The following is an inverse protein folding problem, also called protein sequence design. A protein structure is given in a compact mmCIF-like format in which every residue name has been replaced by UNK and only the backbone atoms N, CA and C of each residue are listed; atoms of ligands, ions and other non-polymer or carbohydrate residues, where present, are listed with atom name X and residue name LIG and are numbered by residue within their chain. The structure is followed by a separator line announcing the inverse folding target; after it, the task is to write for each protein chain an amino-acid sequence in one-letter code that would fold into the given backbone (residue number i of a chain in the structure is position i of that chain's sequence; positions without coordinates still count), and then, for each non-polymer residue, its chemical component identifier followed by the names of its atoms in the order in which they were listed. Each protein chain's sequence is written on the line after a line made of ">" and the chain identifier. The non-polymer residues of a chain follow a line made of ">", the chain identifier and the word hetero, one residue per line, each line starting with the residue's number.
data_IF_458811281832
#
_entry.id   IF_458811281832
#
_cell.length_a   1.000
_cell.length_b   1.000
_cell.length_c   1.000
_cell.angle_alpha   90.00
_cell.angle_beta   90.00
_cell.angle_gamma   90.00
#
_symmetry.space_group_name_H-M   'P 1'
#
loop_
_entity.id
_entity.type
_entity.pdbx_description
1 polymer ?
#
# COMPACT_ATOMS: atom_id res chain seq x y z
N UNK A 1 4.90 18.64 82.43
CA UNK A 1 4.71 20.40 82.89
C UNK A 1 5.06 20.63 81.22
N UNK A 2 4.19 21.18 80.83
CA UNK A 2 3.69 22.67 80.21
C UNK A 2 4.90 23.51 80.95
N UNK A 3 5.24 24.43 79.85
CA UNK A 3 4.98 26.16 79.15
C UNK A 3 4.71 26.01 77.71
N UNK A 4 4.13 26.77 77.81
CA UNK A 4 3.85 27.68 76.12
C UNK A 4 4.31 29.28 76.44
N UNK A 5 4.37 29.71 74.80
CA UNK A 5 3.95 31.38 74.71
C UNK A 5 5.28 31.64 73.73
N UNK A 6 5.22 32.11 72.84
CA UNK A 6 3.74 32.27 71.86
C UNK A 6 4.54 33.33 70.14
N UNK A 7 4.43 32.70 69.28
CA UNK A 7 4.40 33.74 68.44
C UNK A 7 5.58 33.77 67.45
N UNK A 8 5.68 33.89 65.73
CA UNK A 8 5.37 34.54 64.88
C UNK A 8 5.42 33.68 63.53
N UNK A 9 4.59 33.62 62.72
CA UNK A 9 4.01 33.13 61.59
C UNK A 9 5.24 34.13 60.45
N UNK A 10 5.71 33.49 59.86
CA UNK A 10 6.42 33.60 58.43
C UNK A 10 6.74 32.35 57.46
N UNK A 11 5.44 32.36 56.73
CA UNK A 11 5.52 31.09 55.75
C UNK A 11 6.17 31.82 54.36
N UNK A 12 7.60 31.86 54.29
CA UNK A 12 7.93 32.37 53.02
C UNK A 12 8.05 31.02 51.77
N UNK A 13 6.72 31.04 51.20
CA UNK A 13 6.59 29.71 50.60
C UNK A 13 7.30 30.59 49.14
N UNK A 14 8.06 29.87 48.83
CA UNK A 14 8.72 30.25 47.40
C UNK A 14 8.12 29.37 46.40
N UNK A 15 7.07 30.24 46.07
CA UNK A 15 6.19 29.81 44.62
C UNK A 15 7.39 30.11 43.60
N UNK A 16 8.03 29.29 43.10
CA UNK A 16 8.49 29.16 41.67
C UNK A 16 7.49 29.17 40.70
N UNK A 17 6.82 30.36 40.14
CA UNK A 17 5.80 31.04 39.48
C UNK A 17 6.22 30.64 38.18
N UNK A 18 6.54 29.69 37.17
CA UNK A 18 6.29 29.84 36.03
C UNK A 18 5.51 30.36 35.28
N UNK A 19 5.90 31.28 35.24
CA UNK A 19 5.24 31.97 33.86
C UNK A 19 5.33 31.38 32.52
N UNK A 20 4.57 30.18 32.30
CA UNK A 20 4.57 30.16 30.89
C UNK A 20 3.54 30.88 30.44
N UNK A 21 4.38 31.88 29.50
CA UNK A 21 3.46 33.13 28.30
C UNK A 21 2.89 31.30 27.37
N UNK A 22 1.90 31.18 27.24
CA UNK A 22 0.70 30.51 26.31
C UNK A 22 1.23 31.58 24.99
N UNK A 23 2.23 31.68 24.51
CA UNK A 23 2.50 32.12 23.35
C UNK A 23 1.89 31.25 22.24
N UNK A 24 0.36 31.49 21.82
CA UNK A 24 -0.04 30.92 20.92
C UNK A 24 0.75 30.74 19.66
N UNK A 25 1.10 29.82 19.27
CA UNK A 25 1.86 30.04 17.84
C UNK A 25 0.84 29.68 17.14
N UNK A 26 0.31 30.35 16.76
CA UNK A 26 -0.26 30.84 15.37
C UNK A 26 0.86 29.91 13.85
N UNK A 27 0.77 28.79 14.03
CA UNK A 27 1.50 28.50 12.83
C UNK A 27 0.71 28.80 11.57
N UNK A 28 1.32 29.91 11.23
CA UNK A 28 0.93 30.71 9.95
C UNK A 28 1.98 29.63 8.99
N UNK A 29 1.22 28.99 8.45
CA UNK A 29 1.25 28.00 7.27
C UNK A 29 1.31 29.56 6.40
N UNK A 30 2.39 29.26 5.81
CA UNK A 30 2.63 30.28 4.59
C UNK A 30 1.31 29.90 3.58
N UNK A 31 0.91 30.68 2.91
CA UNK A 31 -0.37 30.47 1.96
C UNK A 31 0.08 29.73 0.89
N UNK A 32 1.28 29.89 0.56
CA UNK A 32 1.97 29.16 -0.20
C UNK A 32 2.53 27.34 -0.47
N UNK A 33 2.72 27.32 0.89
CA UNK A 33 2.65 26.13 1.49
C UNK A 33 1.48 25.19 1.60
N UNK A 34 0.23 25.87 2.12
CA UNK A 34 -1.75 25.78 2.10
C UNK A 34 -1.49 25.51 0.34
N UNK A 35 -1.38 26.47 -0.47
CA UNK A 35 -1.30 26.13 -2.02
C UNK A 35 -0.36 24.87 -2.38
N UNK A 36 0.71 24.91 -2.08
CA UNK A 36 1.45 23.58 -2.64
C UNK A 36 0.54 22.46 -2.10
N UNK A 37 0.34 22.42 -0.65
CA UNK A 37 -0.50 21.04 -0.29
C UNK A 37 -1.47 20.62 -1.16
N UNK A 38 -2.50 21.82 -1.19
CA UNK A 38 -3.82 21.80 -2.04
C UNK A 38 -3.25 21.56 -3.68
N UNK A 39 -2.11 22.26 -4.07
CA UNK A 39 -1.69 21.40 -5.69
C UNK A 39 -1.80 20.12 -5.46
N UNK A 40 -0.83 19.83 -4.00
CA UNK A 40 -0.62 18.46 -4.32
C UNK A 40 -1.81 17.36 -4.27
N UNK A 41 -2.68 18.03 -3.18
CA UNK A 41 -3.33 16.97 -3.27
C UNK A 41 -4.52 17.20 -4.47
N UNK A 42 -5.03 18.19 -5.23
CA UNK A 42 -5.87 18.45 -6.36
C UNK A 42 -4.92 17.27 -7.71
N UNK A 43 -3.50 17.74 -8.01
CA UNK A 43 -2.74 16.53 -8.80
C UNK A 43 -2.92 15.06 -8.34
N UNK A 44 -2.58 14.82 -7.05
CA UNK A 44 -2.73 13.25 -6.52
C UNK A 44 -4.13 12.93 -6.94
N UNK A 45 -5.70 13.73 -7.18
CA UNK A 45 -6.81 13.67 -7.25
C UNK A 45 -7.10 13.75 -8.48
N UNK A 46 -6.73 14.25 -9.25
CA UNK A 46 -6.43 14.15 -10.97
C UNK A 46 -5.86 13.44 -11.69
N UNK A 47 -4.41 12.70 -10.83
CA UNK A 47 -3.68 11.48 -11.37
C UNK A 47 -4.81 9.98 -11.19
N UNK A 48 -5.41 9.92 -9.79
CA UNK A 48 -6.56 8.93 -9.40
C UNK A 48 -7.87 9.03 -10.44
N UNK A 49 -8.32 10.21 -10.64
CA UNK A 49 -9.07 10.25 -11.80
C UNK A 49 -8.71 10.07 -13.09
N UNK A 50 -7.59 10.67 -13.16
CA UNK A 50 -6.96 10.06 -14.73
C UNK A 50 -7.00 8.49 -14.63
N UNK A 51 -6.35 7.80 -14.13
CA UNK A 51 -6.28 6.70 -13.77
C UNK A 51 -7.65 5.25 -13.63
N UNK A 52 -8.45 6.26 -13.02
CA UNK A 52 -9.74 5.76 -12.69
C UNK A 52 -10.59 5.82 -13.37
N UNK A 53 -10.76 6.94 -14.41
CA UNK A 53 -11.96 7.13 -15.32
C UNK A 53 -11.41 7.49 -16.63
N UNK A 54 -9.60 7.77 -17.16
CA UNK A 54 -9.34 8.14 -18.38
C UNK A 54 -8.27 6.84 -19.17
N UNK A 55 -8.95 6.84 -20.41
CA UNK A 55 -8.50 6.17 -21.23
C UNK A 55 -7.17 5.79 -21.75
N UNK A 56 -5.99 4.72 -20.95
CA UNK A 56 -4.64 4.68 -20.64
C UNK A 56 -5.37 3.09 -22.47
N UNK A 57 -4.86 3.75 -23.17
CA UNK A 57 -5.17 2.75 -24.11
C UNK A 57 -3.42 2.72 -24.39
N UNK A 58 -2.77 2.90 -23.70
CA UNK A 58 -1.33 2.61 -23.26
C UNK A 58 -1.00 1.72 -22.37
N UNK A 59 -1.45 0.00 -22.65
CA UNK A 59 -0.60 -0.59 -22.10
C UNK A 59 -0.09 -1.00 -22.31
N UNK A 60 0.95 -0.87 -21.35
CA UNK A 60 2.22 -0.84 -20.68
C UNK A 60 3.06 -1.61 -21.94
N UNK A 61 3.55 -1.39 -23.05
CA UNK A 61 3.99 -1.43 -24.36
C UNK A 61 5.56 -2.65 -23.82
N UNK A 62 5.04 -3.56 -24.01
CA UNK A 62 5.97 -4.79 -22.81
C UNK A 62 7.29 -4.13 -24.52
N UNK A 63 8.67 -4.48 -23.57
CA UNK A 63 9.16 -3.74 -24.50
C UNK A 63 10.14 -4.83 -25.79
N UNK A 64 9.72 -4.65 -27.00
CA UNK A 64 10.25 -5.84 -27.69
C UNK A 64 11.32 -6.72 -27.68
N UNK A 65 12.30 -6.41 -26.80
CA UNK A 65 13.54 -7.29 -26.45
C UNK A 65 13.37 -8.23 -25.67
N UNK A 66 12.05 -8.12 -24.60
CA UNK A 66 11.64 -9.09 -23.73
C UNK A 66 11.19 -10.11 -23.87
N UNK A 67 11.94 -11.65 -23.89
CA UNK A 67 11.39 -13.24 -23.83
C UNK A 67 11.09 -13.44 -23.34
N UNK A 68 9.60 -13.93 -22.64
CA UNK A 68 8.43 -15.01 -21.76
C UNK A 68 8.41 -16.57 -22.17
N UNK A 69 9.08 -16.95 -21.46
CA UNK A 69 8.58 -18.90 -21.63
C UNK A 69 7.49 -19.08 -21.82
N UNK A 70 6.14 -18.30 -21.20
CA UNK A 70 4.89 -18.88 -21.94
C UNK A 70 4.15 -17.14 -21.66
N UNK A 71 2.73 -17.07 -22.26
CA UNK A 71 1.91 -15.88 -21.94
C UNK A 71 1.26 -15.41 -20.62
N UNK A 72 1.64 -16.86 -19.50
CA UNK A 72 1.01 -16.47 -17.88
C UNK A 72 2.06 -15.61 -17.72
N UNK A 73 3.75 -15.73 -17.61
CA UNK A 73 4.49 -14.69 -17.30
C UNK A 73 4.67 -13.88 -17.92
N UNK A 74 4.48 -13.66 -19.03
CA UNK A 74 4.34 -12.59 -20.35
C UNK A 74 3.15 -11.52 -19.07
N UNK A 75 1.94 -12.28 -18.81
CA UNK A 75 0.71 -11.30 -18.35
C UNK A 75 1.48 -11.20 -16.75
N UNK A 76 1.76 -11.44 -15.79
CA UNK A 76 2.41 -11.58 -14.90
C UNK A 76 3.26 -10.65 -14.79
N UNK A 77 4.85 -10.20 -15.88
CA UNK A 77 5.33 -9.18 -16.30
C UNK A 77 4.33 -7.82 -16.21
N UNK A 78 3.16 -7.66 -16.78
CA UNK A 78 2.39 -6.40 -17.40
C UNK A 78 1.89 -6.17 -15.85
N UNK A 79 1.69 -6.94 -15.08
CA UNK A 79 0.65 -6.78 -14.09
C UNK A 79 1.58 -6.66 -12.84
N UNK A 80 3.03 -7.43 -12.82
CA UNK A 80 3.87 -6.37 -11.61
C UNK A 80 4.54 -5.31 -12.06
N UNK A 81 5.13 -4.73 -13.15
CA UNK A 81 5.26 -3.46 -13.72
C UNK A 81 4.30 -2.44 -13.88
N UNK A 82 2.88 -2.69 -13.74
CA UNK A 82 2.18 -1.58 -13.29
C UNK A 82 1.84 -1.76 -12.61
N UNK A 83 1.75 -2.39 -11.64
CA UNK A 83 2.18 -2.46 -10.37
C UNK A 83 3.19 -1.68 -9.35
N UNK A 84 4.21 -2.21 -10.30
CA UNK A 84 5.75 -1.21 -9.51
C UNK A 84 5.39 0.79 -10.00
N UNK A 85 4.86 0.80 -10.95
CA UNK A 85 4.86 2.20 -11.10
C UNK A 85 3.87 2.98 -10.41
N UNK A 86 2.84 2.44 -10.07
CA UNK A 86 2.18 3.15 -9.07
C UNK A 86 2.62 2.98 -7.22
N UNK A 87 3.66 1.99 -6.96
CA UNK A 87 4.43 1.97 -5.82
C UNK A 87 5.30 3.88 -5.79
N UNK A 88 4.83 4.40 -4.88
CA UNK A 88 5.08 5.72 -4.54
C UNK A 88 6.66 5.83 -3.37
N UNK A 89 7.08 4.62 -3.12
CA UNK A 89 7.69 4.94 -1.78
C UNK A 89 8.08 3.21 -1.11
N UNK A 90 8.98 2.56 -1.42
CA UNK A 90 9.74 1.22 -1.41
C UNK A 90 11.14 1.35 -0.19
N UNK A 91 10.86 1.79 1.06
CA UNK A 91 11.83 2.00 1.71
C UNK A 91 12.95 0.72 1.98
N UNK A 92 12.61 -0.05 1.83
CA UNK A 92 13.29 -1.60 2.04
C UNK A 92 13.35 -2.14 0.16
N UNK A 93 13.55 -1.50 -0.48
CA UNK A 93 13.82 -1.68 -2.15
C UNK A 93 13.72 -3.12 -2.36
N UNK A 94 12.40 -3.78 -1.78
CA UNK A 94 11.92 -4.38 -2.09
C UNK A 94 11.25 -5.32 -3.58
N UNK A 95 10.71 -3.96 -4.33
CA UNK A 95 10.49 -3.91 -5.68
C UNK A 95 12.40 -3.51 -6.80
N UNK A 96 13.34 -3.60 -5.79
CA UNK A 96 14.46 -3.16 -7.14
C UNK A 96 14.96 -4.12 -8.24
N UNK A 97 14.19 -5.52 -7.69
CA UNK A 97 14.64 -6.53 -9.00
C UNK A 97 13.62 -6.84 -9.80
N UNK A 98 12.68 -6.32 -9.74
CA UNK A 98 11.69 -6.44 -10.56
C UNK A 98 11.67 -5.63 -11.77
N UNK A 99 12.68 -6.27 -12.56
CA UNK A 99 12.89 -5.84 -13.92
C UNK A 99 13.37 -6.67 -14.67
N UNK A 100 13.12 -7.23 -16.09
CA UNK A 100 13.40 -8.08 -16.77
C UNK A 100 12.52 -9.18 -17.35
N UNK A 101 12.73 -10.09 -17.74
CA UNK A 101 11.48 -11.44 -18.05
C UNK A 101 11.27 -12.04 -17.42
N UNK A 102 12.66 -12.42 -16.33
CA UNK A 102 12.56 -13.16 -15.37
C UNK A 102 11.50 -13.19 -13.84
N UNK A 103 10.07 -12.69 -14.01
CA UNK A 103 9.22 -13.03 -13.23
C UNK A 103 9.24 -13.56 -11.77
N UNK A 104 9.94 -14.82 -12.03
CA UNK A 104 9.81 -15.45 -10.56
C UNK A 104 10.91 -15.80 -9.73
N UNK A 105 12.06 -14.62 -10.56
CA UNK A 105 13.20 -13.97 -9.74
C UNK A 105 12.84 -12.78 -9.03
N UNK A 106 11.43 -12.58 -8.86
CA UNK A 106 11.30 -11.04 -8.33
C UNK A 106 10.91 -11.07 -6.68
N UNK A 107 11.48 -10.50 -6.14
CA UNK A 107 11.56 -10.53 -4.33
C UNK A 107 9.92 -10.42 -4.21
N UNK A 108 9.57 -11.60 -3.71
CA UNK A 108 8.35 -11.53 -3.12
C UNK A 108 7.02 -12.18 -3.80
N UNK A 109 7.82 -12.66 -5.06
CA UNK A 109 6.74 -13.42 -5.97
C UNK A 109 7.44 -14.40 -6.13
N UNK A 110 6.08 -15.75 -6.18
CA UNK A 110 6.38 -17.37 -6.08
C UNK A 110 5.46 -17.91 -6.85
N UNK A 111 6.49 -18.60 -7.78
CA UNK A 111 5.67 -19.08 -8.92
C UNK A 111 5.90 -20.54 -8.41
N UNK A 112 4.88 -21.64 -9.55
CA UNK A 112 4.77 -23.01 -9.23
C UNK A 112 3.87 -23.28 -10.59
N UNK A 113 4.05 -24.90 -10.85
CA UNK A 113 3.69 -25.28 -12.36
C UNK A 113 2.15 -24.71 -12.07
N UNK A 114 1.43 -24.49 -13.52
CA UNK A 114 -0.24 -24.81 -13.78
C UNK A 114 -0.65 -25.91 -13.06
N UNK A 115 -2.04 -25.66 -12.55
CA UNK A 115 -2.99 -26.52 -11.99
C UNK A 115 -3.33 -27.22 -13.15
N UNK A 116 -3.71 -26.43 -14.43
CA UNK A 116 -4.26 -27.04 -15.65
C UNK A 116 -3.33 -28.00 -16.52
N UNK A 117 -1.89 -27.18 -16.58
CA UNK A 117 -1.04 -28.03 -17.15
C UNK A 117 0.44 -27.58 -16.64
N UNK A 118 0.50 -28.70 -15.78
CA UNK A 118 1.85 -29.26 -14.79
C UNK A 118 3.33 -28.65 -15.71
N UNK A 119 3.22 -28.85 -16.79
CA UNK A 119 4.68 -28.33 -17.64
C UNK A 119 4.77 -26.60 -18.02
N UNK A 120 3.87 -25.83 -17.44
CA UNK A 120 3.22 -24.63 -17.76
C UNK A 120 3.73 -23.98 -16.14
N UNK A 121 4.98 -23.33 -15.86
CA UNK A 121 5.54 -22.48 -14.91
C UNK A 121 4.39 -21.11 -14.96
N UNK A 122 3.76 -20.55 -13.73
CA UNK A 122 3.13 -19.64 -13.35
C UNK A 122 3.59 -18.64 -12.11
N UNK A 123 2.87 -17.39 -11.75
CA UNK A 123 2.97 -16.88 -10.65
C UNK A 123 1.63 -17.43 -9.74
N UNK A 124 1.84 -18.11 -8.72
CA UNK A 124 1.01 -18.87 -7.71
C UNK A 124 0.82 -18.02 -6.69
N UNK A 125 2.02 -17.12 -6.38
CA UNK A 125 1.82 -16.71 -4.78
C UNK A 125 2.45 -15.17 -5.24
N UNK A 126 2.09 -14.05 -3.97
CA UNK A 126 2.81 -12.66 -3.89
C UNK A 126 2.72 -12.54 -2.43
N UNK A 127 4.31 -12.13 -1.53
CA UNK A 127 4.30 -12.23 -0.41
C UNK A 127 5.15 -11.02 -0.01
N UNK A 128 4.56 -9.83 0.04
CA UNK A 128 5.19 -8.51 0.35
C UNK A 128 4.99 -8.16 2.02
N UNK A 129 4.36 -8.91 3.00
CA UNK A 129 4.47 -8.70 3.83
C UNK A 129 5.67 -7.45 4.78
N UNK A 130 5.19 -6.71 5.52
CA UNK A 130 6.12 -5.57 6.38
C UNK A 130 6.92 -5.08 5.65
N UNK A 131 6.57 -4.76 4.17
CA UNK A 131 7.70 -4.30 3.22
C UNK A 131 7.66 -2.70 3.14
N UNK A 132 6.66 -1.98 3.98
CA UNK A 132 6.56 -0.45 4.23
C UNK A 132 6.36 -0.03 3.05
N UNK A 133 5.62 -0.47 2.15
CA UNK A 133 5.35 -0.06 0.49
C UNK A 133 4.07 0.83 0.90
N UNK A 134 4.44 2.14 0.04
CA UNK A 134 3.12 2.77 -0.07
C UNK A 134 3.24 3.10 -1.82
N UNK A 135 1.83 2.74 -1.89
CA UNK A 135 1.21 2.96 -3.48
C UNK A 135 -0.32 2.43 -3.37
N UNK A 136 -0.60 2.11 -4.71
CA UNK A 136 -2.09 1.42 -4.42
C UNK A 136 -2.12 0.41 -5.31
N UNK A 137 -3.45 -0.70 -5.40
CA UNK A 137 -3.40 -1.64 -5.86
C UNK A 137 -4.06 -1.30 -7.69
N UNK A 138 -3.46 -1.23 -8.95
CA UNK A 138 -3.58 -1.11 -10.25
C UNK A 138 -4.93 -2.10 -10.40
N UNK A 139 -6.22 -1.97 -11.60
CA UNK A 139 -6.63 -3.31 -12.19
C UNK A 139 -5.78 -4.31 -12.84
N UNK A 140 -4.57 -3.97 -13.03
CA UNK A 140 -3.60 -4.88 -14.45
C UNK A 140 -3.46 -6.28 -13.43
N UNK A 141 -3.34 -5.88 -11.84
CA UNK A 141 -3.23 -7.32 -10.90
C UNK A 141 -4.41 -8.13 -11.15
N UNK A 142 -5.53 -8.07 -11.45
CA UNK A 142 -6.54 -8.92 -12.25
C UNK A 142 -5.42 -10.08 -13.45
N UNK A 143 -4.52 -10.08 -14.22
CA UNK A 143 -4.45 -10.55 -15.29
C UNK A 143 -3.07 -12.13 -14.23
N UNK A 144 -3.17 -11.36 -13.10
CA UNK A 144 -2.49 -12.87 -12.31
C UNK A 144 -3.67 -14.12 -12.15
N UNK A 145 -3.84 -14.69 -13.06
CA UNK A 145 -5.37 -15.77 -12.98
C UNK A 145 -5.08 -16.78 -12.23
N UNK A 146 -3.88 -16.91 -11.69
CA UNK A 146 -2.87 -18.36 -11.14
C UNK A 146 -2.67 -18.26 -9.77
N UNK A 147 -2.80 -16.90 -9.32
CA UNK A 147 -1.97 -16.69 -7.96
C UNK A 147 -3.37 -17.62 -7.05
N UNK A 148 -2.72 -17.67 -6.57
CA UNK A 148 -3.58 -18.59 -4.98
C UNK A 148 -2.99 -17.85 -3.65
N UNK A 149 -2.20 -17.04 -3.78
CA UNK A 149 -1.80 -16.04 -2.36
C UNK A 149 -1.59 -15.10 -2.51
N UNK A 150 -1.86 -13.66 -2.04
CA UNK A 150 -1.65 -12.84 -2.00
C UNK A 150 -1.07 -11.81 -0.30
N UNK A 151 -0.48 -12.00 -0.15
CA UNK A 151 -0.34 -11.30 0.95
C UNK A 151 0.35 -10.05 1.04
N UNK A 152 0.03 -9.11 1.49
CA UNK A 152 0.90 -7.52 1.48
C UNK A 152 0.45 -7.13 3.17
N UNK A 153 0.54 -7.67 3.83
CA UNK A 153 0.18 -7.11 5.38
C UNK A 153 1.29 -6.16 5.72
N UNK A 154 1.10 -5.20 6.47
CA UNK A 154 1.77 -4.26 7.37
C UNK A 154 2.30 -3.40 6.12
N UNK A 155 1.52 -2.64 5.00
CA UNK A 155 2.14 -2.26 4.30
C UNK A 155 1.54 -0.46 4.40
N UNK A 156 1.43 0.13 2.99
CA UNK A 156 0.70 1.61 3.30
C UNK A 156 -0.26 1.53 1.80
N UNK A 157 -0.25 0.60 1.30
CA UNK A 157 -1.65 0.60 0.01
C UNK A 157 -2.65 1.26 0.57
N UNK A 158 -2.98 2.36 -0.26
CA UNK A 158 -4.38 3.11 -0.34
C UNK A 158 -5.27 2.75 -1.42
N UNK A 159 -6.36 3.22 -1.07
CA UNK A 159 -7.83 3.25 -2.13
C UNK A 159 -8.15 2.19 -2.03
N UNK A 160 -8.66 1.47 -2.62
CA UNK A 160 -10.08 0.31 -2.77
C UNK A 160 -9.21 -0.61 -3.75
N UNK A 161 -9.67 -2.07 -3.39
CA UNK A 161 -9.74 -3.21 -3.79
C UNK A 161 -9.85 -3.09 -5.53
N UNK A 162 -9.47 -3.63 -6.35
CA UNK A 162 -9.88 -3.55 -8.07
C UNK A 162 -10.90 -4.53 -8.09
N UNK A 163 -11.71 -4.15 -8.82
CA UNK A 163 -12.71 -5.21 -9.51
C UNK A 163 -12.30 -5.61 -9.84
N UNK A 164 -11.12 -5.90 -11.00
CA UNK A 164 -10.44 -6.93 -11.74
C UNK A 164 -9.78 -8.22 -11.02
N UNK A 165 -9.95 -8.23 -9.63
CA UNK A 165 -9.91 -9.14 -8.48
C UNK A 165 -10.69 -10.28 -8.94
N UNK A 166 -12.05 -9.87 -9.79
CA UNK A 166 -13.01 -10.99 -10.00
C UNK A 166 -12.06 -12.21 -11.10
N UNK A 167 -11.57 -12.08 -11.61
CA UNK A 167 -10.35 -12.47 -12.10
C UNK A 167 -9.78 -13.43 -11.94
N UNK A 168 -9.07 -13.49 -10.00
CA UNK A 168 -8.47 -14.34 -9.74
C UNK A 168 -9.18 -15.80 -9.43
N UNK A 169 -9.54 -16.32 -10.40
CA UNK A 169 -10.58 -17.21 -9.88
C UNK A 169 -9.87 -18.49 -8.18
N UNK A 170 -8.57 -18.55 -8.87
CA UNK A 170 -7.63 -19.60 -8.03
C UNK A 170 -7.05 -19.36 -6.61
N UNK A 171 -7.67 -17.55 -6.32
CA UNK A 171 -7.27 -17.37 -4.90
C UNK A 171 -7.63 -18.24 -3.79
N UNK A 172 -6.94 -18.37 -3.01
CA UNK A 172 -7.55 -19.01 -1.56
C UNK A 172 -6.89 -18.10 -0.17
N UNK A 173 -6.05 -17.40 -0.12
CA UNK A 173 -5.72 -16.87 0.62
C UNK A 173 -5.46 -15.14 0.44
N UNK A 174 -6.27 -14.12 0.57
CA UNK A 174 -5.90 -13.01 0.48
C UNK A 174 -6.04 -11.98 2.09
N UNK A 175 -4.69 -11.73 2.19
CA UNK A 175 -4.40 -10.64 3.45
C UNK A 175 -4.05 -9.53 2.95
N UNK A 176 -4.91 -8.41 3.24
CA UNK A 176 -4.72 -7.10 3.13
C UNK A 176 -4.56 -5.92 4.35
N UNK A 177 -4.62 -6.98 5.26
CA UNK A 177 -4.18 -6.38 6.93
C UNK A 177 -3.38 -5.13 7.45
N UNK A 178 -3.61 -4.03 8.16
CA UNK A 178 -2.76 -3.05 8.21
C UNK A 178 -2.30 -2.26 6.97
N UNK A 179 -2.86 -1.65 6.00
CA UNK A 179 -2.98 -1.15 5.04
C UNK A 179 -3.72 0.20 5.29
N UNK A 180 -3.80 1.12 4.53
CA UNK A 180 -4.41 1.88 4.30
C UNK A 180 -5.66 2.26 3.07
N UNK A 181 -6.61 1.06 3.28
CA UNK A 181 -7.42 0.89 2.32
C UNK A 181 -8.81 1.59 2.74
N UNK A 182 -9.60 2.37 1.86
CA UNK A 182 -10.65 3.35 2.23
C UNK A 182 -11.67 3.09 1.24
N UNK A 183 -12.80 3.34 1.68
CA UNK A 183 -14.36 3.19 0.58
C UNK A 183 -15.24 2.18 0.89
N UNK A 184 -15.82 1.63 0.23
CA UNK A 184 -17.15 0.39 0.80
C UNK A 184 -16.09 -0.98 0.46
N UNK A 185 -17.36 -1.56 1.44
CA UNK A 185 -16.56 -3.56 1.57
C UNK A 185 -16.59 -3.52 0.19
N UNK A 186 -15.39 -4.38 -0.03
CA UNK A 186 -14.67 -4.74 -1.20
C UNK A 186 -15.80 -6.07 -2.32
N UNK A 187 -16.90 -5.89 -2.51
CA UNK A 187 -17.57 -7.06 -2.34
C UNK A 187 -16.95 -8.06 -3.54
N UNK A 188 -16.24 -7.59 -4.16
CA UNK A 188 -15.61 -8.07 -5.44
C UNK A 188 -14.81 -9.72 -4.23
N UNK A 189 -14.34 -9.46 -2.99
CA UNK A 189 -14.23 -10.62 -2.73
C UNK A 189 -14.47 -11.88 -2.63
N UNK A 190 -15.96 -11.30 -2.23
CA UNK A 190 -16.81 -12.13 -1.86
C UNK A 190 -17.46 -12.98 -3.07
N UNK A 191 -17.31 -12.48 -4.26
CA UNK A 191 -17.59 -13.61 -5.38
C UNK A 191 -16.58 -14.42 -6.15
N UNK A 192 -15.05 -14.39 -5.23
CA UNK A 192 -13.79 -15.46 -5.18
C UNK A 192 -14.28 -17.00 -5.10
N UNK A 193 -14.54 -17.92 -5.87
CA UNK A 193 -14.90 -19.37 -5.96
C UNK A 193 -13.89 -20.04 -4.89
N UNK A 194 -12.48 -19.73 -5.06
CA UNK A 194 -11.81 -20.66 -4.34
C UNK A 194 -10.62 -19.83 -2.86
N UNK A 195 -11.58 -18.80 -2.70
CA UNK A 195 -10.88 -18.01 -1.03
C UNK A 195 -11.79 -18.71 -0.03
N UNK A 196 -10.68 -18.71 1.10
CA UNK A 196 -10.50 -19.63 2.51
C UNK A 196 -10.19 -18.22 3.26
N UNK A 197 -8.97 -18.11 3.03
CA UNK A 197 -8.94 -16.48 4.27
C UNK A 197 -8.45 -15.47 3.51
N UNK A 198 -9.66 -14.46 4.25
CA UNK A 198 -9.90 -13.20 3.78
C UNK A 198 -9.46 -12.80 4.70
N UNK A 199 -8.45 -11.45 5.18
CA UNK A 199 -8.09 -10.13 5.86
C UNK A 199 -7.78 -9.28 5.78
N UNK A 200 -8.57 -8.13 6.06
CA UNK A 200 -9.24 -6.93 5.01
C UNK A 200 -8.48 -5.40 6.04
#
# INVERSE_FOLDING_TARGET
>A
MKEKIHILLSFTFLTLFCLSTSTTQQFHIPNNAVLAQASHIKQRQLLYYKDKFGSRNELASVPHSLVFDNPRLKNAYIALHAWKLTIISDPLNFTSNWVGSNVCNYTGVFCSNALDDPSIQTVAGIDLNHANIAGYLPDELGLLSDIALFHINSNRFCGTVPTSFKKLKLLFELDLSNNCFAGRFPYVVLGLPSLKYRDL
#
